data_IF_857005376975
#
_entry.id   IF_857005376975
#
_cell.length_a   1.000
_cell.length_b   1.000
_cell.length_c   1.000
_cell.angle_alpha   90.00
_cell.angle_beta   90.00
_cell.angle_gamma   90.00
#
_symmetry.space_group_name_H-M   'P 1'
#
loop_
_entity.id
_entity.type
_entity.pdbx_description
1 polymer ?
#
# COMPACT_ATOMS: atom_id res chain seq x y z
N UNK A 1 3.80 -26.38 -3.70
CA UNK A 1 4.61 -25.23 -2.75
C UNK A 1 3.90 -24.68 -2.14
N UNK A 2 4.03 -24.54 -0.73
CA UNK A 2 2.88 -24.12 -0.06
C UNK A 2 2.64 -22.30 0.44
N UNK A 3 4.08 -22.06 -0.30
CA UNK A 3 4.69 -20.50 -0.55
C UNK A 3 3.99 -19.69 -1.80
N UNK A 4 2.90 -20.47 -2.22
CA UNK A 4 2.31 -19.54 -3.19
C UNK A 4 0.91 -18.97 -2.48
N UNK A 5 0.50 -19.68 -1.08
CA UNK A 5 -0.50 -19.25 -0.14
C UNK A 5 -0.65 -17.38 0.08
N UNK A 6 1.04 -17.45 0.06
CA UNK A 6 1.02 -15.77 0.39
C UNK A 6 1.07 -14.72 -1.08
N UNK A 7 0.28 -15.70 -2.27
CA UNK A 7 0.03 -14.61 -3.17
C UNK A 7 -1.67 -15.38 -3.80
N UNK A 8 -1.83 -14.33 -4.27
CA UNK A 8 -2.96 -14.45 -5.25
C UNK A 8 -3.14 -15.68 -5.92
N UNK A 9 -4.36 -16.62 -6.11
CA UNK A 9 -4.64 -17.66 -6.69
C UNK A 9 -4.34 -17.92 -7.55
N UNK A 10 -4.47 -16.81 -8.46
CA UNK A 10 -4.29 -16.87 -10.01
C UNK A 10 -3.38 -15.80 -10.15
N UNK A 11 -2.05 -16.42 -11.34
CA UNK A 11 -0.80 -15.71 -11.48
C UNK A 11 -1.33 -15.42 -12.74
N UNK A 12 -0.59 -13.77 -13.46
CA UNK A 12 -0.52 -13.40 -14.70
C UNK A 12 0.31 -13.90 -15.04
N UNK A 13 0.24 -14.17 -16.98
CA UNK A 13 1.23 -14.11 -17.59
C UNK A 13 1.94 -13.45 -18.40
N UNK A 14 3.05 -13.30 -18.47
CA UNK A 14 3.71 -12.18 -19.52
C UNK A 14 4.64 -13.23 -20.64
N UNK A 15 4.70 -13.11 -21.63
CA UNK A 15 4.90 -13.77 -22.63
C UNK A 15 5.84 -13.18 -23.61
N UNK A 16 6.78 -13.74 -23.77
CA UNK A 16 8.12 -13.31 -24.47
C UNK A 16 7.70 -12.66 -26.21
N UNK A 17 8.41 -12.07 -26.94
CA UNK A 17 8.30 -12.13 -28.26
C UNK A 17 7.91 -13.40 -29.47
N UNK A 18 8.52 -14.33 -28.84
CA UNK A 18 7.92 -15.75 -29.57
C UNK A 18 6.36 -16.27 -29.23
N UNK A 19 5.83 -15.25 -28.13
CA UNK A 19 4.04 -15.70 -27.87
C UNK A 19 3.89 -17.45 -26.91
N UNK A 20 5.17 -17.76 -26.80
CA UNK A 20 6.27 -18.33 -25.06
C UNK A 20 5.75 -17.96 -24.09
N UNK A 21 5.18 -18.26 -23.27
CA UNK A 21 4.90 -17.72 -21.44
C UNK A 21 6.69 -17.69 -21.16
N UNK A 22 6.49 -16.20 -20.48
CA UNK A 22 8.32 -16.35 -20.29
C UNK A 22 8.48 -16.08 -18.74
N UNK A 23 7.41 -15.57 -18.10
CA UNK A 23 7.12 -15.42 -16.62
C UNK A 23 5.75 -15.75 -15.95
N UNK A 24 5.56 -16.25 -15.42
CA UNK A 24 4.41 -16.30 -14.06
C UNK A 24 4.63 -14.83 -13.37
N UNK A 25 3.38 -13.87 -12.93
CA UNK A 25 3.38 -13.25 -11.99
C UNK A 25 2.58 -13.27 -11.09
N UNK A 26 2.71 -13.23 -10.02
CA UNK A 26 2.50 -13.57 -8.68
C UNK A 26 2.23 -11.92 -8.22
N UNK A 27 1.19 -11.69 -7.76
CA UNK A 27 0.55 -10.63 -6.86
C UNK A 27 0.60 -11.13 -5.58
N UNK A 28 1.76 -10.48 -4.28
CA UNK A 28 1.49 -10.40 -2.85
C UNK A 28 0.25 -10.33 -2.84
N UNK A 29 -0.94 -11.07 -1.38
CA UNK A 29 -1.88 -10.65 -0.76
C UNK A 29 -1.69 -9.48 0.01
N UNK A 30 -0.71 -9.68 0.55
CA UNK A 30 0.00 -8.35 1.69
C UNK A 30 0.53 -7.04 1.16
N UNK A 31 0.98 -6.85 0.35
CA UNK A 31 1.86 -6.17 -0.25
C UNK A 31 1.54 -5.43 -1.52
N UNK A 32 0.75 -6.28 -2.18
CA UNK A 32 0.15 -5.71 -3.52
C UNK A 32 1.72 -6.00 -4.72
N UNK A 33 2.75 -6.12 -4.43
CA UNK A 33 4.04 -6.26 -5.43
C UNK A 33 3.81 -7.36 -6.34
N UNK A 34 4.13 -7.27 -7.18
CA UNK A 34 4.34 -8.17 -7.93
C UNK A 34 5.79 -8.93 -8.11
N UNK A 35 5.73 -10.32 -7.93
CA UNK A 35 7.06 -11.24 -8.22
C UNK A 35 6.37 -12.07 -9.33
N UNK A 36 8.10 -12.15 -10.04
CA UNK A 36 8.27 -12.68 -11.26
C UNK A 36 8.60 -14.40 -11.16
N UNK A 37 7.87 -15.33 -11.92
CA UNK A 37 8.81 -16.67 -11.99
C UNK A 37 9.06 -16.95 -12.79
N UNK A 38 10.27 -17.17 -13.45
CA UNK A 38 10.78 -17.58 -14.77
C UNK A 38 9.94 -19.22 -15.06
N UNK A 39 9.91 -18.77 -16.24
CA UNK A 39 9.33 -20.65 -16.91
C UNK A 39 10.26 -21.07 -17.84
N UNK A 40 11.45 -20.14 -18.70
CA UNK A 40 12.14 -20.77 -19.46
C UNK A 40 13.15 -21.63 -19.63
N UNK A 41 13.83 -21.12 -18.62
CA UNK A 41 15.09 -22.15 -18.32
C UNK A 41 15.22 -23.03 -17.07
N UNK A 42 16.20 -23.41 -16.76
CA UNK A 42 16.43 -25.27 -15.99
C UNK A 42 15.92 -24.46 -14.68
N UNK A 43 15.65 -23.57 -14.37
CA UNK A 43 15.11 -23.90 -12.96
C UNK A 43 13.63 -23.17 -13.21
N UNK A 44 13.00 -23.81 -14.02
CA UNK A 44 11.81 -23.35 -14.74
C UNK A 44 10.78 -23.97 -12.89
N UNK A 45 10.29 -22.99 -12.65
CA UNK A 45 9.20 -22.95 -11.12
C UNK A 45 10.53 -22.84 -9.59
N UNK A 46 11.23 -22.31 -9.71
CA UNK A 46 12.13 -22.11 -8.75
C UNK A 46 11.39 -21.13 -8.03
N UNK A 47 11.30 -20.90 -6.70
CA UNK A 47 10.65 -20.13 -5.94
C UNK A 47 10.75 -19.70 -4.73
N UNK A 48 12.52 -19.45 -5.22
CA UNK A 48 13.49 -18.55 -4.09
C UNK A 48 12.78 -17.14 -4.15
N UNK A 49 12.60 -16.55 -5.10
CA UNK A 49 12.21 -14.77 -5.34
C UNK A 49 11.06 -14.58 -4.60
N UNK A 50 9.62 -15.85 -4.74
CA UNK A 50 9.05 -15.86 -3.97
C UNK A 50 9.12 -15.62 -2.38
N UNK A 51 9.63 -16.79 -2.38
CA UNK A 51 10.18 -17.27 -0.96
C UNK A 51 10.89 -15.83 -0.08
N UNK A 52 11.75 -15.46 -0.75
CA UNK A 52 12.71 -14.24 -0.15
C UNK A 52 11.87 -13.07 0.25
N UNK A 53 10.45 -12.70 -0.76
CA UNK A 53 9.22 -11.92 -0.62
C UNK A 53 8.73 -12.17 0.50
N UNK A 54 8.36 -13.14 0.44
CA UNK A 54 7.06 -13.34 1.46
C UNK A 54 7.55 -13.84 3.40
N UNK A 55 8.88 -14.01 3.38
CA UNK A 55 9.87 -13.92 4.84
C UNK A 55 10.23 -12.11 4.61
N UNK A 56 10.13 -11.71 3.88
CA UNK A 56 10.83 -9.94 4.12
C UNK A 56 9.23 -9.47 4.49
N UNK A 57 8.17 -9.93 3.34
CA UNK A 57 6.86 -9.23 3.84
C UNK A 57 5.60 -9.55 4.88
N UNK A 58 5.95 -10.62 4.63
CA UNK A 58 5.02 -11.37 6.08
C UNK A 58 5.45 -11.76 7.38
N UNK A 59 7.29 -12.39 7.30
CA UNK A 59 7.81 -12.58 8.31
C UNK A 59 8.46 -14.21 8.27
N UNK A 60 9.71 -13.89 8.54
CA UNK A 60 10.02 -15.52 8.67
C UNK A 60 9.49 -16.65 9.37
N UNK A 61 8.74 -15.96 10.73
CA UNK A 61 7.66 -16.84 11.13
C UNK A 61 6.10 -17.28 10.47
N UNK A 62 5.80 -16.37 9.82
CA UNK A 62 4.89 -16.47 9.09
C UNK A 62 5.04 -17.78 8.04
N UNK A 63 6.35 -17.53 7.06
CA UNK A 63 6.68 -18.81 6.14
C UNK A 63 6.89 -19.85 6.39
N UNK A 64 7.33 -20.28 7.96
CA UNK A 64 7.45 -21.62 8.45
C UNK A 64 6.35 -22.21 9.02
N UNK A 65 5.52 -21.22 9.49
CA UNK A 65 4.17 -21.63 10.24
C UNK A 65 3.82 -22.39 8.86
N UNK A 66 3.91 -22.23 7.76
CA UNK A 66 2.91 -23.25 6.77
C UNK A 66 4.07 -24.19 6.32
N UNK A 67 5.24 -23.77 6.19
CA UNK A 67 6.33 -24.77 5.35
C UNK A 67 5.90 -26.27 4.97
N UNK A 68 5.23 -26.97 5.56
CA UNK A 68 4.75 -28.18 5.67
C UNK A 68 3.47 -28.56 5.38
N UNK A 69 2.69 -27.43 5.68
CA UNK A 69 1.12 -27.71 5.47
C UNK A 69 0.79 -27.91 3.64
N UNK A 70 -0.40 -28.27 3.57
CA UNK A 70 -1.34 -28.28 2.20
C UNK A 70 -1.58 -27.10 1.98
N UNK A 71 -1.64 -26.80 0.67
CA UNK A 71 -1.60 -25.46 -0.06
C UNK A 71 -2.86 -24.39 0.87
N UNK A 72 -4.33 -25.21 0.60
CA UNK A 72 -5.61 -24.65 1.14
C UNK A 72 -5.24 -24.79 3.13
N UNK A 73 -4.36 -25.27 3.43
CA UNK A 73 -4.18 -25.19 4.73
C UNK A 73 -3.72 -23.99 4.96
N UNK A 74 -2.39 -24.17 4.30
CA UNK A 74 -1.74 -22.69 4.45
C UNK A 74 -2.36 -21.30 3.77
N UNK A 75 -3.34 -21.29 3.06
CA UNK A 75 -4.06 -20.15 3.06
C UNK A 75 -4.95 -19.96 4.25
N UNK A 76 -5.59 -20.59 4.59
CA UNK A 76 -6.40 -20.95 6.03
C UNK A 76 -5.76 -20.62 7.04
N UNK A 77 -4.44 -20.74 7.47
CA UNK A 77 -3.25 -20.27 8.41
C UNK A 77 -2.91 -18.90 8.58
N UNK A 78 -2.63 -18.38 7.06
CA UNK A 78 -2.44 -16.76 6.79
C UNK A 78 -3.13 -15.96 6.65
N UNK A 79 -4.57 -16.54 6.64
CA UNK A 79 -5.72 -14.87 7.03
C UNK A 79 -5.30 -14.58 8.90
N UNK A 80 -4.93 -15.66 9.89
CA UNK A 80 -4.66 -15.43 10.53
C UNK A 80 -3.23 -14.30 10.77
N UNK A 81 -2.43 -14.33 10.41
CA UNK A 81 -1.02 -13.48 10.50
C UNK A 81 -1.36 -12.61 9.39
N UNK A 82 -2.49 -12.13 8.33
CA UNK A 82 -2.64 -11.04 8.24
C UNK A 82 -3.82 -10.09 7.80
N UNK A 83 -4.46 -10.19 9.45
CA UNK A 83 -5.08 -9.73 10.21
C UNK A 83 -4.80 -8.12 10.54
N UNK A 84 -3.88 -7.32 9.91
CA UNK A 84 -3.10 -5.83 10.22
C UNK A 84 -4.32 -5.05 9.15
N UNK A 85 -5.45 -4.80 9.81
CA UNK A 85 -6.11 -3.58 8.90
C UNK A 85 -5.44 -2.83 8.54
N UNK A 86 -4.31 -2.04 8.66
CA UNK A 86 -3.35 -1.51 8.58
C UNK A 86 -2.23 -1.28 6.88
N UNK A 87 -2.42 -2.72 6.53
CA UNK A 87 -1.31 -3.06 5.31
C UNK A 87 -1.93 -2.50 4.02
N UNK A 88 -3.24 -2.76 3.67
CA UNK A 88 -3.51 -1.86 2.75
C UNK A 88 -3.53 -0.58 1.97
N UNK A 89 -3.63 0.23 2.84
CA UNK A 89 -3.45 1.80 2.83
C UNK A 89 -2.03 2.12 3.33
N UNK A 90 -1.24 1.45 3.41
CA UNK A 90 0.07 1.72 4.24
C UNK A 90 1.00 1.19 2.56
N UNK A 91 0.51 0.35 1.97
CA UNK A 91 0.36 -0.35 0.62
C UNK A 91 0.45 0.55 -0.46
N UNK A 92 -0.69 1.31 -0.49
CA UNK A 92 -1.20 2.23 -1.03
C UNK A 92 -0.47 3.56 -1.25
N UNK A 93 -0.04 3.89 0.10
CA UNK A 93 0.61 4.70 0.25
C UNK A 93 2.32 4.79 -0.31
N UNK A 94 3.20 3.77 -0.38
CA UNK A 94 4.12 3.46 -0.75
C UNK A 94 4.15 3.38 -2.26
N UNK A 95 2.80 3.28 -2.99
CA UNK A 95 2.67 3.45 -4.59
C UNK A 95 2.30 4.81 -4.82
N UNK A 96 1.52 5.51 -3.94
CA UNK A 96 1.70 7.08 -4.85
C UNK A 96 3.24 7.56 -4.66
N UNK A 97 3.63 7.96 -5.97
CA UNK A 97 4.77 8.64 -6.34
C UNK A 97 4.05 10.05 -5.98
N UNK A 98 5.17 11.21 -6.25
CA UNK A 98 4.47 12.47 -6.58
C UNK A 98 3.31 12.39 -7.08
N UNK A 99 3.17 14.21 -6.99
CA UNK A 99 2.01 14.35 -7.86
C UNK A 99 2.07 14.12 -9.63
N UNK A 100 1.65 13.16 -10.31
CA UNK A 100 1.68 12.92 -11.13
C UNK A 100 1.84 13.94 -11.98
N UNK A 101 2.56 13.52 -13.21
CA UNK A 101 2.84 14.57 -14.37
C UNK A 101 1.94 14.11 -15.68
N UNK A 102 1.11 13.17 -15.49
CA UNK A 102 0.67 12.11 -15.91
C UNK A 102 -0.73 12.06 -15.81
N UNK A 103 -1.96 12.45 -16.19
CA UNK A 103 -3.06 12.08 -15.56
C UNK A 103 -3.46 10.59 -16.35
N UNK A 104 -4.31 9.29 -15.22
CA UNK A 104 -5.10 8.74 -15.98
C UNK A 104 -6.41 8.66 -16.53
N UNK A 105 -6.67 8.23 -17.74
CA UNK A 105 -7.79 8.40 -17.75
C UNK A 105 -8.99 7.40 -17.69
N UNK A 106 -8.65 6.30 -16.34
CA UNK A 106 -8.95 5.59 -15.91
C UNK A 106 -9.03 6.23 -13.78
N UNK A 107 -10.23 6.43 -13.53
CA UNK A 107 -10.69 7.04 -12.08
C UNK A 107 -9.94 5.80 -11.29
N UNK A 108 -8.72 6.63 -10.29
CA UNK A 108 -8.57 5.74 -9.43
C UNK A 108 -9.27 4.91 -8.52
N UNK A 109 -8.38 3.66 -8.31
CA UNK A 109 -9.61 2.91 -7.36
C UNK A 109 -9.71 3.70 -5.90
N UNK A 110 -9.98 2.77 -4.89
CA UNK A 110 -10.97 3.33 -3.47
C UNK A 110 -9.75 3.85 -2.81
N UNK A 111 -8.74 2.73 -2.54
CA UNK A 111 -7.84 2.89 -1.48
C UNK A 111 -6.84 3.80 -1.94
N UNK A 112 -6.42 4.36 -3.65
CA UNK A 112 -5.28 4.95 -3.63
C UNK A 112 -6.80 6.31 -3.87
N UNK A 113 -7.53 6.81 -3.85
CA UNK A 113 -8.76 7.69 -3.33
C UNK A 113 -8.25 8.07 -2.43
N UNK A 114 -7.75 7.00 -1.14
CA UNK A 114 -8.13 7.66 0.31
C UNK A 114 -6.54 8.24 -0.07
N UNK A 115 -6.08 7.09 0.07
CA UNK A 115 -4.91 7.92 0.32
C UNK A 115 -4.36 9.73 -0.01
N UNK A 116 -4.94 9.73 -1.53
CA UNK A 116 -4.57 11.02 -2.22
C UNK A 116 -5.27 11.91 -1.37
N UNK A 117 -6.40 11.51 -0.90
CA UNK A 117 -7.38 12.57 -0.48
C UNK A 117 -6.95 12.97 0.73
N UNK A 118 -6.12 11.76 1.91
CA UNK A 118 -5.24 12.25 2.54
C UNK A 118 -4.28 13.09 3.02
N UNK A 119 -3.56 12.69 2.20
CA UNK A 119 -2.06 13.20 1.82
C UNK A 119 -2.28 14.79 1.58
N UNK A 120 -3.35 15.19 0.26
CA UNK A 120 -4.09 16.65 0.45
C UNK A 120 -4.45 17.01 0.96
N UNK A 121 -5.23 16.70 1.75
CA UNK A 121 -5.76 17.57 2.99
C UNK A 121 -5.03 17.79 4.03
N UNK A 122 -3.90 17.22 4.24
CA UNK A 122 -2.72 17.25 5.44
C UNK A 122 -2.12 18.16 4.64
N UNK A 123 -1.26 18.42 3.42
CA UNK A 123 -0.43 19.25 2.97
C UNK A 123 -0.97 20.45 2.47
N UNK A 124 -2.32 20.76 2.21
CA UNK A 124 -3.00 21.85 2.17
C UNK A 124 -3.73 22.45 3.20
N UNK A 125 -3.31 21.73 4.72
CA UNK A 125 -4.23 22.13 5.91
C UNK A 125 -5.83 22.25 5.62
N UNK A 126 -6.34 22.01 4.91
CA UNK A 126 -7.29 21.48 4.47
C UNK A 126 -8.26 21.35 5.76
N UNK A 127 -9.81 21.47 5.92
CA UNK A 127 -11.03 21.15 7.02
C UNK A 127 -11.27 19.63 5.95
N UNK A 128 -11.62 18.75 7.02
CA UNK A 128 -11.92 17.57 6.98
C UNK A 128 -13.02 17.46 5.88
N UNK A 129 -13.67 18.19 6.46
CA UNK A 129 -15.17 19.09 5.83
C UNK A 129 -15.11 19.14 4.12
N UNK A 130 -14.24 19.22 3.54
CA UNK A 130 -13.77 19.92 2.51
C UNK A 130 -14.11 18.64 1.53
N UNK A 131 -14.29 16.96 1.70
CA UNK A 131 -15.20 15.97 1.05
C UNK A 131 -16.21 15.98 0.93
N UNK A 132 -17.26 16.84 2.00
CA UNK A 132 -18.55 17.02 1.89
C UNK A 132 -19.21 18.31 0.98
N UNK A 133 -18.17 19.26 0.46
CA UNK A 133 -18.05 20.65 -0.11
C UNK A 133 -19.06 19.85 -1.55
N UNK A 134 -20.29 20.73 -1.73
CA UNK A 134 -21.11 20.24 -2.86
C UNK A 134 -20.22 20.75 -4.43
N UNK A 135 -19.58 21.27 -4.39
CA UNK A 135 -18.69 21.79 -5.35
C UNK A 135 -17.22 20.92 -5.82
N UNK A 136 -17.01 20.20 -4.80
CA UNK A 136 -15.87 19.55 -4.60
C UNK A 136 -16.57 17.63 -5.02
N UNK A 137 -17.85 17.91 -4.24
CA UNK A 137 -17.94 16.20 -4.67
C UNK A 137 -18.96 16.20 -6.30
N UNK A 138 -19.52 17.11 -6.84
CA UNK A 138 -20.11 17.69 -8.38
C UNK A 138 -18.26 17.14 -9.06
N UNK A 139 -17.24 18.32 -9.00
CA UNK A 139 -16.25 17.99 -9.76
C UNK A 139 -15.63 16.81 -9.55
N UNK A 140 -16.23 15.56 -8.20
CA UNK A 140 -15.30 14.17 -8.36
C UNK A 140 -16.25 13.42 -9.28
N UNK A 141 -17.79 13.83 -9.11
CA UNK A 141 -18.55 13.01 -9.92
C UNK A 141 -19.05 12.51 -10.71
N UNK A 142 -18.69 14.34 -11.58
CA UNK A 142 -19.24 14.29 -12.92
C UNK A 142 -18.39 13.65 -14.28
N UNK A 143 -19.25 13.25 -14.82
CA UNK A 143 -18.79 11.81 -16.07
C UNK A 143 -17.78 10.73 -14.94
N UNK A 144 -17.91 10.63 -14.12
CA UNK A 144 -17.93 9.38 -13.32
C UNK A 144 -18.67 9.11 -11.97
N UNK A 145 -19.99 9.08 -12.07
CA UNK A 145 -21.26 8.66 -11.23
C UNK A 145 -20.17 7.58 -9.57
N UNK A 146 -19.93 6.76 -10.38
CA UNK A 146 -19.50 5.83 -9.85
C UNK A 146 -18.41 5.92 -8.31
N UNK A 147 -18.11 6.48 -9.21
CA UNK A 147 -16.52 7.16 -8.13
C UNK A 147 -16.22 7.27 -6.86
N UNK A 148 -15.76 6.61 -5.88
CA UNK A 148 -15.82 6.77 -4.29
C UNK A 148 -15.28 8.03 -4.19
N UNK A 149 -15.77 8.50 -2.75
CA UNK A 149 -15.22 9.65 -2.37
C UNK A 149 -15.39 9.61 -0.81
N UNK A 150 -14.15 9.62 -0.05
CA UNK A 150 -14.09 9.49 1.64
C UNK A 150 -14.89 10.36 2.50
N UNK A 151 -15.35 9.57 3.43
CA UNK A 151 -16.68 10.56 4.32
C UNK A 151 -15.45 11.52 5.13
N UNK A 152 -15.90 12.58 5.92
CA UNK A 152 -14.74 13.50 6.71
C UNK A 152 -14.11 12.43 7.81
N UNK A 153 -14.81 11.44 8.20
CA UNK A 153 -14.35 10.54 9.27
C UNK A 153 -13.45 9.51 8.89
N UNK A 154 -13.62 9.06 7.73
CA UNK A 154 -12.59 8.42 6.66
C UNK A 154 -11.34 9.14 6.59
N UNK A 155 -11.43 10.28 6.10
CA UNK A 155 -10.34 11.16 5.84
C UNK A 155 -9.71 11.46 7.17
N UNK A 156 -10.20 11.73 8.68
CA UNK A 156 -9.76 11.97 9.45
C UNK A 156 -8.90 10.88 10.09
N UNK A 157 -9.44 9.66 10.31
CA UNK A 157 -8.67 8.44 10.39
C UNK A 157 -7.35 8.06 9.84
N UNK A 158 -7.65 8.24 8.39
CA UNK A 158 -6.30 8.04 7.04
C UNK A 158 -5.42 9.42 7.76
N UNK A 159 -5.73 10.72 7.61
CA UNK A 159 -4.85 11.62 7.88
C UNK A 159 -3.70 11.02 9.21
N UNK A 160 -4.87 10.49 10.43
CA UNK A 160 -3.92 10.17 11.70
C UNK A 160 -3.05 9.25 11.33
N UNK A 161 -3.30 8.26 10.25
CA UNK A 161 -2.53 7.01 9.89
C UNK A 161 -1.47 7.71 9.51
N UNK A 162 -1.32 8.52 8.52
CA UNK A 162 -0.27 9.00 7.52
C UNK A 162 0.56 9.68 8.71
N UNK A 163 0.35 11.15 9.75
CA UNK A 163 0.62 11.59 10.85
C UNK A 163 1.43 10.50 11.52
N UNK A 164 0.43 8.93 12.38
CA UNK A 164 1.91 8.29 12.72
C UNK A 164 2.94 7.58 12.12
N UNK A 165 2.44 7.29 11.23
CA UNK A 165 3.79 6.35 9.99
C UNK A 165 4.58 8.08 9.97
N UNK A 166 4.37 8.50 9.35
CA UNK A 166 5.60 9.79 9.16
C UNK A 166 6.14 10.45 10.42
N UNK A 167 5.28 10.59 11.65
CA UNK A 167 6.24 10.32 12.96
C UNK A 167 7.44 9.40 13.35
N UNK A 168 6.87 8.34 13.29
CA UNK A 168 8.02 7.54 13.06
C UNK A 168 9.29 7.13 12.29
N UNK A 169 8.57 7.42 11.04
CA UNK A 169 9.72 7.21 9.93
C UNK A 169 10.63 8.80 10.19
N UNK A 170 10.00 9.67 10.92
CA UNK A 170 11.05 11.07 11.26
C UNK A 170 11.73 10.78 12.26
N UNK A 171 11.05 9.99 13.07
CA UNK A 171 11.89 9.64 14.62
C UNK A 171 13.10 8.99 14.61
N UNK A 172 12.76 7.58 13.29
CA UNK A 172 13.80 6.87 12.67
C UNK A 172 15.05 8.16 12.34
N UNK A 173 14.89 8.83 11.17
CA UNK A 173 15.82 9.77 10.54
C UNK A 173 16.55 10.78 11.60
N UNK A 174 15.52 11.25 12.75
CA UNK A 174 16.36 11.94 13.47
C UNK A 174 17.35 11.64 14.24
N UNK A 175 17.26 10.46 14.72
CA UNK A 175 17.93 9.09 15.38
C UNK A 175 18.58 9.17 15.17
N UNK A 176 18.93 9.05 13.48
CA UNK A 176 20.42 8.03 13.18
C UNK A 176 21.53 9.33 12.83
N UNK A 177 20.98 10.75 13.12
CA UNK A 177 21.65 12.05 12.61
C UNK A 177 22.72 11.64 14.02
N UNK A 178 24.31 12.29 13.36
CA UNK A 178 25.56 11.88 14.44
C UNK A 178 25.64 13.24 14.40
N UNK A 179 25.29 14.10 15.38
CA UNK A 179 25.13 15.14 15.60
C UNK A 179 24.02 16.08 16.25
N UNK A 180 24.25 17.31 16.92
CA UNK A 180 23.17 17.90 17.24
C UNK A 180 21.80 18.46 16.42
N UNK A 181 20.87 18.36 16.81
CA UNK A 181 19.81 19.29 16.06
C UNK A 181 19.24 20.19 17.32
N UNK A 182 19.02 21.20 15.92
CA UNK A 182 18.74 22.32 16.65
C UNK A 182 17.10 22.51 16.57
N UNK A 183 16.60 22.91 17.75
CA UNK A 183 14.95 22.92 17.50
C UNK A 183 14.51 24.37 18.15
N UNK A 184 13.71 24.64 17.31
CA UNK A 184 13.22 26.54 17.21
C UNK A 184 12.11 25.92 17.96
N UNK A 185 11.50 26.80 18.69
CA UNK A 185 9.95 26.71 19.42
C UNK A 185 9.61 28.05 19.18
N UNK A 186 8.58 28.30 18.36
CA UNK A 186 7.87 29.93 18.34
C UNK A 186 6.44 29.42 19.10
N UNK A 187 6.65 30.73 20.24
CA UNK A 187 5.22 30.92 20.99
C UNK A 187 4.60 32.06 20.75
N UNK A 188 3.72 31.95 20.87
CA UNK A 188 2.89 33.22 20.62
C UNK A 188 0.97 32.96 21.14
N UNK A 189 0.77 34.10 21.76
CA UNK A 189 -0.47 33.85 22.54
C UNK A 189 -1.62 34.31 21.54
N UNK A 190 -2.93 33.45 21.30
CA UNK A 190 -3.89 33.83 20.91
C UNK A 190 -5.16 34.55 22.17
N UNK A 191 -5.61 35.79 21.70
CA UNK A 191 -6.87 36.29 22.48
C UNK A 191 -8.00 35.16 21.82
N UNK A 192 -7.78 34.27 22.30
CA UNK A 192 -9.39 34.05 21.61
C UNK A 192 -10.60 33.59 22.98
N UNK A 193 -11.23 34.47 22.91
CA UNK A 193 -12.23 34.73 23.65
C UNK A 193 -13.64 34.61 23.37
#
# INVERSE_FOLDING_TARGET
APIYAFFDVEPEFEFDSDGSVEYLVWKCTHCGEKKRQGMKTKDKGSTGNLTSHAKQCWGDEAVAAVKDSALDQARDAIKNFGKKSQTKLTAALKTVKGWAEKFSTRPPEKETTRVVTARWVAESARPFRVVRDRGFRWLQKEGRPKHYIPSKETVARDVKKLYTKTKEKLAEELQAVDGELAVAIDCWSSPNH
#
